data_IF_163812099274
#
_entry.id   IF_163812099274
#
_cell.length_a   1.000
_cell.length_b   1.000
_cell.length_c   1.000
_cell.angle_alpha   90.00
_cell.angle_beta   90.00
_cell.angle_gamma   90.00
#
_symmetry.space_group_name_H-M   'P 1'
#
loop_
_entity.id
_entity.type
_entity.pdbx_description
1 polymer ?
#
# COMPACT_ATOMS: atom_id res chain seq x y z
N UNK A 1 0.42 17.24 5.90
CA UNK A 1 0.59 16.55 5.17
C UNK A 1 -0.60 15.28 5.06
N UNK A 2 -1.24 14.60 3.84
CA UNK A 2 -1.66 13.39 3.63
C UNK A 2 -0.88 12.21 4.24
N UNK A 3 -1.48 11.10 4.57
CA UNK A 3 -1.00 10.10 4.38
C UNK A 3 -2.22 9.02 3.77
N UNK A 4 -1.34 7.65 3.72
CA UNK A 4 -1.90 6.60 2.85
C UNK A 4 -1.12 5.24 4.15
N UNK A 5 -2.23 4.96 4.59
CA UNK A 5 -1.93 3.60 5.49
C UNK A 5 -2.21 2.39 4.98
N UNK A 6 -1.60 1.46 4.42
CA UNK A 6 -2.26 -0.10 4.14
C UNK A 6 -2.52 -1.01 4.93
N UNK A 7 -3.08 -2.19 4.81
CA UNK A 7 -3.25 -3.16 5.64
C UNK A 7 -3.11 -4.79 4.85
N UNK A 8 -2.49 -5.65 4.57
CA UNK A 8 -2.18 -6.45 4.03
C UNK A 8 -2.37 -7.68 4.97
N UNK A 9 -3.64 -8.58 4.97
CA UNK A 9 -3.07 -9.73 5.69
C UNK A 9 -2.81 -10.84 5.18
N UNK A 10 -2.46 -12.01 5.36
CA UNK A 10 -1.71 -13.25 4.93
C UNK A 10 -0.74 -13.17 4.24
N UNK A 11 0.19 -12.57 4.55
CA UNK A 11 1.15 -12.18 3.92
C UNK A 11 2.60 -12.20 4.56
N UNK A 12 3.87 -12.58 4.43
CA UNK A 12 5.16 -12.07 5.35
C UNK A 12 5.32 -11.04 5.04
N UNK A 13 6.15 -10.44 5.85
CA UNK A 13 6.50 -8.97 6.24
C UNK A 13 7.87 -8.90 5.21
N UNK A 14 8.57 -9.93 4.65
CA UNK A 14 9.64 -9.95 3.65
C UNK A 14 9.15 -9.81 2.75
N UNK A 15 8.24 -10.58 2.40
CA UNK A 15 7.56 -10.49 0.90
C UNK A 15 7.43 -8.99 0.56
N UNK A 16 6.38 -8.29 1.50
CA UNK A 16 5.82 -6.98 1.35
C UNK A 16 7.38 -5.88 1.21
N UNK A 17 8.07 -6.35 2.20
CA UNK A 17 9.40 -5.95 2.31
C UNK A 17 10.13 -5.61 0.73
N UNK A 18 10.39 -6.45 0.40
CA UNK A 18 10.84 -6.88 -0.78
C UNK A 18 10.40 -6.26 -2.46
N UNK A 19 8.80 -6.00 -2.10
CA UNK A 19 7.97 -5.65 -3.74
C UNK A 19 7.03 -3.93 -3.05
N UNK A 20 7.85 -3.63 -2.09
CA UNK A 20 8.02 -2.06 -1.80
C UNK A 20 9.16 -1.41 -2.04
N UNK A 21 10.30 -2.36 -1.91
CA UNK A 21 11.64 -1.65 -2.54
C UNK A 21 11.93 -2.13 -3.73
N UNK A 22 11.20 -2.88 -4.22
CA UNK A 22 11.34 -3.08 -6.01
C UNK A 22 10.57 -1.95 -6.58
N UNK A 23 9.43 -1.65 -6.12
CA UNK A 23 8.64 -0.50 -7.03
C UNK A 23 8.36 0.75 -6.64
N UNK A 24 9.71 1.19 -5.88
CA UNK A 24 10.37 2.16 -4.60
C UNK A 24 10.06 4.06 -5.66
N UNK A 25 10.73 3.10 -6.78
CA UNK A 25 10.82 4.34 -8.07
C UNK A 25 9.71 4.90 -8.64
N UNK A 26 9.13 3.85 -8.77
CA UNK A 26 7.55 3.88 -9.30
C UNK A 26 6.63 4.52 -8.03
N UNK A 27 6.74 4.34 -7.22
CA UNK A 27 5.85 4.79 -6.22
C UNK A 27 6.09 6.24 -5.69
N UNK A 28 7.30 6.56 -6.10
CA UNK A 28 7.68 8.14 -5.35
C UNK A 28 7.62 9.00 -6.88
N UNK A 29 8.04 8.32 -7.93
CA UNK A 29 6.65 9.04 -9.40
C UNK A 29 5.48 9.63 -9.27
N UNK A 30 4.73 8.71 -8.59
CA UNK A 30 3.18 8.80 -8.78
C UNK A 30 3.10 9.91 -6.76
N UNK A 31 3.94 10.34 -6.44
CA UNK A 31 3.91 10.90 -5.17
C UNK A 31 3.63 10.47 -3.94
N UNK A 32 4.12 9.20 -3.62
CA UNK A 32 3.92 8.21 -2.62
C UNK A 32 5.53 8.03 -2.27
N UNK A 33 5.63 8.16 -1.09
CA UNK A 33 6.94 8.52 0.01
C UNK A 33 6.41 7.11 1.06
N UNK A 34 7.14 6.07 1.01
CA UNK A 34 6.78 5.04 2.32
C UNK A 34 7.79 5.31 3.59
N UNK A 35 6.91 5.14 4.71
CA UNK A 35 7.98 6.12 5.65
C UNK A 35 8.04 5.09 6.84
N UNK A 36 7.02 4.24 7.12
CA UNK A 36 7.10 2.97 7.31
C UNK A 36 6.56 1.53 7.22
N UNK A 37 6.92 0.67 7.84
CA UNK A 37 6.68 -0.48 7.41
C UNK A 37 6.65 -1.43 9.17
N UNK A 38 5.74 -2.06 8.99
CA UNK A 38 5.16 -2.73 10.39
C UNK A 38 4.35 -4.14 10.28
N UNK A 39 4.51 -4.74 11.26
CA UNK A 39 4.06 -6.23 11.34
C UNK A 39 3.31 -6.09 12.54
N UNK A 40 2.22 -6.20 12.46
CA UNK A 40 1.16 -6.25 13.46
C UNK A 40 1.32 -7.07 14.68
N UNK A 41 1.88 -6.85 15.84
CA UNK A 41 2.07 -7.44 16.98
C UNK A 41 0.98 -8.39 17.41
N UNK A 42 0.02 -8.43 17.15
CA UNK A 42 -0.68 -9.50 17.75
C UNK A 42 -1.66 -10.30 16.27
N UNK A 43 -0.92 -9.79 15.44
CA UNK A 43 -1.20 -10.42 14.11
C UNK A 43 -0.04 -10.78 13.27
N UNK A 44 0.77 -11.84 13.51
CA UNK A 44 1.95 -11.96 12.79
C UNK A 44 1.96 -12.16 11.20
N UNK A 45 0.64 -12.85 10.61
CA UNK A 45 0.37 -12.47 9.47
C UNK A 45 0.46 -11.17 8.74
N UNK A 46 -0.33 -10.06 9.56
CA UNK A 46 -1.04 -9.41 9.07
C UNK A 46 0.46 -7.76 9.14
N UNK A 47 0.37 -7.13 8.02
CA UNK A 47 1.09 -6.10 7.82
C UNK A 47 0.89 -5.12 7.46
N UNK A 48 1.54 -3.89 7.87
CA UNK A 48 1.04 -2.38 8.06
C UNK A 48 1.84 -1.72 7.11
N UNK A 49 1.82 -0.98 6.18
CA UNK A 49 3.18 0.31 5.32
C UNK A 49 2.03 1.45 5.35
N UNK A 50 2.99 2.46 5.47
CA UNK A 50 2.57 4.11 5.69
C UNK A 50 3.24 4.84 4.57
N UNK A 51 2.23 5.10 3.97
CA UNK A 51 3.21 6.29 2.85
C UNK A 51 2.63 7.79 3.03
N UNK A 52 3.76 8.79 2.76
CA UNK A 52 3.29 9.98 2.63
C UNK A 52 2.93 10.19 1.18
N UNK A 53 2.18 11.07 1.38
CA UNK A 53 1.53 10.99 -0.55
C UNK A 53 1.45 12.65 -0.46
N UNK A 54 1.27 13.49 -1.79
CA UNK A 54 1.33 14.23 -2.03
C UNK A 54 -0.04 15.12 -2.43
N UNK A 55 -1.16 14.25 -2.80
CA UNK A 55 -2.46 14.31 -3.19
C UNK A 55 -3.65 13.17 -2.97
N UNK A 56 -4.36 13.42 -2.03
CA UNK A 56 -5.20 12.06 -1.68
C UNK A 56 -6.21 11.85 -2.83
N UNK A 57 -6.84 12.55 -3.42
CA UNK A 57 -7.65 12.47 -4.95
C UNK A 57 -6.70 11.47 -5.85
N UNK A 58 -5.72 12.03 -6.11
CA UNK A 58 -4.76 11.23 -7.34
C UNK A 58 -4.05 9.97 -6.75
N UNK A 59 -4.14 10.31 -5.56
CA UNK A 59 -3.27 8.49 -4.92
C UNK A 59 -4.94 7.89 -5.00
N UNK A 60 -5.89 8.39 -4.96
CA UNK A 60 -7.06 7.58 -4.75
C UNK A 60 -7.36 6.88 -5.91
N UNK A 61 -7.58 7.68 -7.17
CA UNK A 61 -7.57 7.18 -8.20
C UNK A 61 -6.72 6.38 -8.92
N UNK A 62 -5.35 6.50 -8.66
CA UNK A 62 -4.44 5.53 -9.32
C UNK A 62 -4.66 4.13 -8.20
N UNK A 63 -4.61 4.28 -6.93
CA UNK A 63 -4.93 2.99 -6.70
C UNK A 63 -6.13 1.99 -6.87
N UNK A 64 -7.04 2.96 -6.95
CA UNK A 64 -8.30 2.10 -7.50
C UNK A 64 -8.00 1.61 -9.04
N UNK A 65 -7.46 2.44 -9.50
CA UNK A 65 -7.03 2.03 -11.12
C UNK A 65 -6.14 0.46 -10.78
N UNK A 66 -5.23 0.67 -10.07
CA UNK A 66 -3.90 -0.54 -10.25
C UNK A 66 -5.25 -1.53 -9.39
N UNK A 67 -5.79 -2.05 -8.41
CA UNK A 67 -6.18 -2.73 -7.77
C UNK A 67 -7.31 -3.06 -8.64
N UNK A 68 -7.99 -2.57 -9.63
CA UNK A 68 -9.05 -2.94 -10.50
C UNK A 68 -8.25 -3.83 -11.29
N UNK A 69 -7.22 -3.18 -11.85
CA UNK A 69 -6.32 -4.36 -12.84
C UNK A 69 -6.28 -5.42 -12.83
N UNK A 70 -5.69 -5.37 -11.28
CA UNK A 70 -5.57 -6.80 -10.35
C UNK A 70 -6.30 -7.97 -10.51
N UNK A 71 -7.56 -6.63 -9.70
CA UNK A 71 -9.03 -8.03 -9.98
C UNK A 71 -9.54 -8.17 -11.18
N UNK A 72 -8.99 -7.22 -12.28
CA UNK A 72 -9.68 -8.18 -13.84
C UNK A 72 -8.80 -9.44 -14.04
N UNK A 73 -7.38 -9.48 -13.49
CA UNK A 73 -6.41 -10.99 -13.88
C UNK A 73 -6.83 -11.91 -12.61
N UNK A 74 -7.40 -11.54 -11.91
CA UNK A 74 -7.05 -12.52 -10.51
C UNK A 74 -8.25 -12.23 -9.48
N UNK A 75 -9.29 -12.39 -10.04
CA UNK A 75 -10.40 -12.12 -8.97
C UNK A 75 -10.55 -11.90 -7.35
N UNK A 76 -9.84 -13.29 -7.00
CA UNK A 76 -9.15 -13.45 -5.65
C UNK A 76 -7.68 -13.12 -5.44
N UNK A 77 -7.50 -11.65 -5.62
CA UNK A 77 -6.23 -11.05 -5.96
C UNK A 77 -6.36 -10.78 -4.46
N UNK A 78 -5.70 -10.77 -3.37
CA UNK A 78 -5.28 -10.67 -2.03
C UNK A 78 -4.42 -8.82 -2.12
N UNK A 79 -5.77 -7.77 -1.42
CA UNK A 79 -5.73 -6.45 -2.02
C UNK A 79 -5.85 -6.03 -0.65
N UNK A 80 -4.61 -4.85 -0.27
CA UNK A 80 -4.50 -4.00 1.00
C UNK A 80 -5.61 -3.50 0.99
N UNK A 81 -6.32 -3.34 2.32
CA UNK A 81 -7.15 -2.41 3.30
C UNK A 81 -6.53 -0.99 2.97
N UNK A 82 -7.38 -0.13 1.81
CA UNK A 82 -6.35 1.58 2.25
C UNK A 82 -7.01 2.67 2.87
N UNK A 83 -6.57 2.98 3.86
CA UNK A 83 -7.09 4.10 4.81
C UNK A 83 -6.52 5.69 4.23
N UNK A 84 -6.82 6.63 3.94
CA UNK A 84 -6.76 8.21 3.17
C UNK A 84 -6.77 8.85 5.36
N UNK A 85 -5.35 9.52 5.11
CA UNK A 85 -5.33 10.38 6.15
C UNK A 85 -4.83 11.88 6.00
N UNK A 86 -5.47 12.97 6.44
CA UNK A 86 -5.01 14.04 6.42
C UNK A 86 -4.80 14.29 8.30
N UNK A 87 -4.23 15.64 7.82
CA UNK A 87 -3.93 16.03 9.41
C UNK A 87 -4.84 17.51 9.13
#
# INVERSE_FOLDING_TARGET
>A
MPYLLAALKNVPLEIIREVLEKDKEFHKSQGMYLKHLWQNADAKNEVLFLFQIDDVENTKTLIHKLHSETLSKNAEANLPTMIYLTD
#
